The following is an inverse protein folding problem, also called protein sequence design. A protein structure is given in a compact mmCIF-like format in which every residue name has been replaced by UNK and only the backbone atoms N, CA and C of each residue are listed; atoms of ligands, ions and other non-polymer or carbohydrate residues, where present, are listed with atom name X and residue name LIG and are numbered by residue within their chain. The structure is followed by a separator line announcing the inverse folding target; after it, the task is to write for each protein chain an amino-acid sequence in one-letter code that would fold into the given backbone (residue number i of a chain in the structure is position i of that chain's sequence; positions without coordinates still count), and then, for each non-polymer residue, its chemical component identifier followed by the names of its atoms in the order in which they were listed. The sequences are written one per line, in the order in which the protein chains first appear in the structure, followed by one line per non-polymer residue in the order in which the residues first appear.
data_IF_788796113374
#
_entry.id   IF_788796113374
#
_cell.length_a   1.000
_cell.length_b   1.000
_cell.length_c   1.000
_cell.angle_alpha   90.00
_cell.angle_beta   90.00
_cell.angle_gamma   90.00
#
_symmetry.space_group_name_H-M   'P 1'
#
loop_
_entity.id
_entity.type
_entity.pdbx_description
1 polymer ?
#
# COMPACT_ATOMS: atom_id res chain seq x y z
N UNK A 1 -58.19 -1.98 10.05
CA UNK A 1 -57.40 -1.45 9.16
C UNK A 1 -56.12 -1.14 8.89
N UNK A 2 -55.58 -0.56 10.01
CA UNK A 2 -54.90 0.20 10.43
C UNK A 2 -53.39 -0.05 11.06
N UNK A 3 -52.92 -1.46 11.34
CA UNK A 3 -51.74 -2.07 11.77
C UNK A 3 -50.64 -2.74 11.05
N UNK A 4 -50.87 -2.26 9.59
CA UNK A 4 -49.36 -3.49 8.80
C UNK A 4 -48.83 -2.90 8.08
N UNK A 5 -48.73 -1.09 7.80
CA UNK A 5 -47.86 -0.38 6.94
C UNK A 5 -46.63 -0.28 8.19
N UNK A 6 -45.89 -0.45 9.24
CA UNK A 6 -44.65 -0.05 10.15
C UNK A 6 -43.86 -0.97 10.06
N UNK A 7 -43.72 -1.95 9.08
CA UNK A 7 -43.19 -2.71 9.34
C UNK A 7 -41.71 -2.90 7.88
N UNK A 8 -42.54 -2.58 7.16
CA UNK A 8 -41.48 -2.70 6.13
C UNK A 8 -41.00 -1.30 5.70
N UNK A 9 -40.20 -0.76 6.61
CA UNK A 9 -40.02 0.68 6.30
C UNK A 9 -38.11 0.49 7.34
N UNK A 10 -38.01 -0.52 8.17
CA UNK A 10 -36.90 -0.73 8.70
C UNK A 10 -35.99 -1.78 8.10
N UNK A 11 -36.23 -2.59 7.32
CA UNK A 11 -35.54 -3.28 6.25
C UNK A 11 -34.93 -2.89 5.35
N UNK A 12 -35.16 -1.72 4.88
CA UNK A 12 -34.42 -0.90 4.05
C UNK A 12 -33.26 -0.03 4.22
N UNK A 13 -32.99 0.12 6.05
CA UNK A 13 -31.78 0.84 5.80
C UNK A 13 -30.74 0.42 6.69
N UNK A 14 -30.93 -1.30 6.37
CA UNK A 14 -29.73 -1.94 6.68
C UNK A 14 -28.61 -2.85 5.80
N UNK A 15 -28.55 -1.94 4.16
CA UNK A 15 -28.30 -2.06 3.03
C UNK A 15 -27.57 -1.08 2.51
N UNK A 16 -27.08 -0.27 3.06
CA UNK A 16 -26.03 0.89 3.07
C UNK A 16 -24.60 0.40 3.75
N UNK A 17 -23.77 -0.30 3.03
CA UNK A 17 -22.25 -0.64 2.39
C UNK A 17 -21.63 -0.23 3.80
N UNK A 18 -21.32 -1.53 4.36
CA UNK A 18 -20.22 -1.55 4.44
C UNK A 18 -18.93 -1.96 3.45
N UNK A 19 -18.94 -1.15 2.48
CA UNK A 19 -17.34 -1.10 1.67
C UNK A 19 -16.41 -0.57 2.79
N UNK A 20 -16.00 -1.46 4.04
CA UNK A 20 -15.28 -1.08 4.46
C UNK A 20 -13.43 -1.67 3.74
N UNK A 21 -13.54 -0.85 2.72
CA UNK A 21 -12.18 -0.65 2.66
C UNK A 21 -10.74 -0.26 3.56
N UNK A 22 -10.28 -1.30 4.08
CA UNK A 22 -9.46 -1.10 5.37
C UNK A 22 -8.01 0.02 4.54
N UNK A 23 -7.86 1.18 5.20
CA UNK A 23 -7.04 1.71 4.94
C UNK A 23 -6.40 2.19 6.22
N UNK A 24 -6.00 0.79 7.08
CA UNK A 24 -5.40 0.83 8.64
C UNK A 24 -3.66 0.30 8.13
N UNK A 25 -3.06 0.76 9.05
CA UNK A 25 -2.27 0.90 8.98
C UNK A 25 -1.37 0.11 10.78
N UNK A 26 -0.90 -1.36 10.18
CA UNK A 26 -0.24 -2.20 11.08
C UNK A 26 1.32 -2.18 12.06
N UNK A 27 1.04 -1.74 12.89
CA UNK A 27 2.48 -1.82 13.89
C UNK A 27 3.46 -2.74 14.16
N UNK A 28 4.59 -3.19 13.98
CA UNK A 28 4.86 -4.58 13.95
C UNK A 28 6.55 -3.40 15.15
N UNK A 29 6.81 -4.16 16.35
CA UNK A 29 8.18 -3.67 16.98
C UNK A 29 8.92 -5.13 16.41
N UNK A 30 10.66 -4.35 15.71
CA UNK A 30 11.47 -5.89 15.58
C UNK A 30 12.22 -4.74 16.71
N UNK A 31 12.24 -5.08 18.35
CA UNK A 31 13.20 -4.88 18.77
C UNK A 31 14.95 -5.63 18.82
N UNK A 32 14.85 -6.26 18.48
CA UNK A 32 16.11 -7.20 17.68
C UNK A 32 17.19 -6.38 16.70
N UNK A 33 16.14 -5.28 16.20
CA UNK A 33 17.22 -4.35 14.92
C UNK A 33 16.86 -3.13 15.20
N UNK A 34 16.15 -2.92 16.41
CA UNK A 34 15.88 -1.41 16.94
C UNK A 34 15.55 -0.90 16.01
N UNK A 35 13.98 -1.08 15.54
CA UNK A 35 13.14 -0.14 14.44
C UNK A 35 12.03 -1.03 15.08
N UNK A 36 10.83 -0.18 14.41
CA UNK A 36 9.40 -0.58 13.96
C UNK A 36 9.00 -0.49 13.15
N UNK A 37 8.62 -1.21 12.51
CA UNK A 37 8.02 -1.40 11.06
C UNK A 37 6.17 -1.12 11.09
N UNK A 38 5.94 -0.64 9.85
CA UNK A 38 4.53 -0.38 9.50
C UNK A 38 4.13 -0.56 8.39
N UNK A 39 3.00 -1.58 8.09
CA UNK A 39 2.56 -2.04 7.36
C UNK A 39 1.08 -1.45 6.82
N UNK A 40 1.14 -0.80 5.40
CA UNK A 40 -0.44 -0.41 5.01
C UNK A 40 -1.33 -1.77 5.19
N UNK A 41 -2.81 -1.44 4.83
CA UNK A 41 -3.21 -2.35 4.27
C UNK A 41 -2.70 -2.55 2.89
N UNK A 42 -3.31 -3.54 1.99
CA UNK A 42 -3.37 -4.17 0.59
C UNK A 42 -3.65 -3.49 -0.19
N UNK A 43 -3.34 -3.05 -1.11
CA UNK A 43 -4.39 -2.71 -2.78
C UNK A 43 -3.98 -3.81 -3.82
N UNK A 44 -5.17 -4.08 -4.41
CA UNK A 44 -4.92 -4.81 -5.59
C UNK A 44 -5.96 -3.95 -6.50
N UNK A 45 -5.43 -3.61 -7.30
CA UNK A 45 -5.81 -2.54 -8.52
C UNK A 45 -6.81 -3.08 -9.42
N UNK A 46 -7.60 -3.21 -9.41
CA UNK A 46 -8.98 -3.45 -10.41
C UNK A 46 -9.51 -4.64 -9.45
N UNK A 47 -9.36 -4.91 -8.28
CA UNK A 47 -9.87 -5.91 -8.10
C UNK A 47 -10.88 -5.34 -6.53
N UNK A 48 -11.67 -5.40 -6.25
CA UNK A 48 -12.25 -4.82 -5.27
C UNK A 48 -13.21 -5.16 -4.12
N UNK A 49 -13.17 -6.59 -4.39
CA UNK A 49 -14.28 -7.51 -3.15
C UNK A 49 -13.28 -7.88 -2.25
N UNK A 50 -12.09 -8.92 -2.96
CA UNK A 50 -11.15 -9.14 -1.61
C UNK A 50 -9.62 -8.85 -1.76
N UNK A 51 -8.97 -8.58 -0.92
CA UNK A 51 -7.48 -7.95 -1.34
C UNK A 51 -6.83 -8.64 0.03
N UNK A 52 -5.77 -9.53 0.04
CA UNK A 52 -4.92 -9.78 0.94
C UNK A 52 -3.56 -9.26 0.76
N UNK A 53 -2.59 -9.28 1.57
CA UNK A 53 -1.53 -9.11 1.81
C UNK A 53 -0.67 -10.77 1.16
N UNK A 54 0.37 -10.20 0.41
CA UNK A 54 0.37 -11.55 -0.19
C UNK A 54 -0.14 -12.43 -1.79
N UNK A 55 -1.10 -11.37 -1.93
CA UNK A 55 -2.21 -12.03 -3.32
C UNK A 55 -1.15 -11.21 -4.17
N UNK A 56 -1.33 -12.37 -5.31
CA UNK A 56 -0.63 -11.99 -6.61
C UNK A 56 -1.13 -10.80 -7.12
N UNK A 57 -0.04 -9.67 -7.20
CA UNK A 57 -0.39 -8.62 -7.94
C UNK A 57 -1.30 -7.67 -7.24
N UNK A 58 -0.88 -8.05 -5.44
CA UNK A 58 -1.20 -7.09 -4.26
C UNK A 58 0.06 -6.12 -4.34
N UNK A 59 -0.16 -4.91 -3.63
CA UNK A 59 0.80 -4.51 -3.31
C UNK A 59 0.74 -3.44 -1.86
N UNK A 60 1.33 -2.95 -1.13
CA UNK A 60 1.36 -2.42 -0.24
C UNK A 60 2.38 -1.47 0.31
N UNK A 61 2.21 -0.74 1.09
CA UNK A 61 3.67 0.41 2.11
C UNK A 61 3.85 -0.46 2.99
N UNK A 62 4.88 -0.56 3.19
CA UNK A 62 5.98 -0.64 4.28
C UNK A 62 6.79 0.15 4.78
N UNK A 63 6.69 0.77 5.88
CA UNK A 63 7.54 2.07 7.04
C UNK A 63 8.39 1.26 7.60
N UNK A 64 9.46 1.99 7.60
CA UNK A 64 10.70 1.53 8.81
C UNK A 64 10.98 2.44 9.40
N UNK A 65 11.12 2.69 11.01
CA UNK A 65 11.80 3.70 11.74
C UNK A 65 12.79 2.91 12.38
N UNK A 66 13.73 3.51 12.40
CA UNK A 66 15.53 3.24 13.17
C UNK A 66 14.91 3.94 14.66
N UNK A 67 15.29 3.13 15.46
CA UNK A 67 15.20 4.24 16.70
C UNK A 67 16.17 5.02 16.55
N UNK A 68 17.50 4.40 16.70
CA UNK A 68 18.91 4.78 16.69
C UNK A 68 18.97 5.71 15.61
N UNK A 69 19.22 7.08 15.73
CA UNK A 69 19.44 8.37 14.29
C UNK A 69 17.82 8.62 14.07
N UNK A 70 16.76 7.89 14.21
CA UNK A 70 15.71 8.44 13.77
C UNK A 70 15.23 8.38 12.27
N UNK A 71 15.87 7.74 11.66
CA UNK A 71 15.91 7.55 10.22
C UNK A 71 14.37 7.22 9.63
N UNK A 72 14.06 7.52 8.57
CA UNK A 72 12.24 6.75 8.08
C UNK A 72 12.69 6.57 6.70
N UNK A 73 12.21 5.22 6.44
CA UNK A 73 12.60 4.50 5.09
C UNK A 73 11.06 4.08 4.93
N UNK A 74 10.25 4.44 3.43
CA UNK A 74 9.24 3.99 2.92
C UNK A 74 9.53 3.42 1.55
N UNK A 75 8.85 2.23 1.59
CA UNK A 75 9.17 0.90 0.53
C UNK A 75 7.72 0.88 0.15
N UNK A 76 8.01 0.37 -1.51
CA UNK A 76 6.43 -0.44 -1.45
C UNK A 76 6.99 -1.74 -1.96
N UNK A 77 6.11 -2.30 -1.31
CA UNK A 77 5.90 -3.73 -1.12
C UNK A 77 5.24 -4.72 -2.54
N UNK A 78 5.79 -5.30 -3.70
CA UNK A 78 4.48 -6.02 -4.51
C UNK A 78 5.03 -7.26 -4.76
N UNK A 79 3.97 -7.83 -4.76
CA UNK A 79 3.49 -9.53 -4.70
C UNK A 79 2.91 -9.85 -6.18
N UNK A 80 3.66 -11.08 -6.37
CA UNK A 80 3.95 -11.99 -7.60
C UNK A 80 3.67 -13.43 -7.43
N UNK A 81 2.90 -14.25 -7.93
CA UNK A 81 2.95 -15.31 -7.68
C UNK A 81 4.48 -15.84 -8.56
N UNK A 82 5.18 -17.33 -7.50
CA UNK A 82 6.49 -17.46 -8.13
C UNK A 82 6.70 -17.83 -9.06
N UNK A 83 5.58 -18.48 -9.86
CA UNK A 83 5.39 -19.61 -10.97
C UNK A 83 5.69 -18.75 -12.38
N UNK A 84 5.48 -17.00 -11.95
CA UNK A 84 4.66 -16.20 -12.88
C UNK A 84 5.83 -15.04 -13.69
N UNK A 85 7.14 -15.27 -13.27
CA UNK A 85 7.93 -14.29 -13.25
C UNK A 85 9.47 -14.75 -12.70
N UNK A 86 10.70 -15.41 -13.72
CA UNK A 86 11.72 -15.11 -13.86
C UNK A 86 12.64 -13.70 -13.65
N UNK A 87 13.31 -13.30 -12.54
CA UNK A 87 14.50 -12.44 -12.89
C UNK A 87 13.74 -10.88 -12.82
N UNK A 88 12.76 -10.57 -11.54
CA UNK A 88 12.18 -9.57 -11.65
C UNK A 88 12.99 -7.84 -11.53
N UNK A 89 13.05 -7.39 -12.37
CA UNK A 89 14.33 -6.10 -12.44
C UNK A 89 13.52 -4.95 -11.40
N UNK A 90 12.87 -4.83 -11.60
CA UNK A 90 12.14 -3.52 -10.69
C UNK A 90 10.60 -3.19 -10.84
N UNK A 91 10.27 -1.54 -10.28
CA UNK A 91 9.00 -1.19 -10.09
C UNK A 91 9.20 -0.04 -10.46
N UNK A 92 8.33 0.71 -11.36
CA UNK A 92 8.25 2.33 -11.87
C UNK A 92 6.90 2.88 -11.90
N UNK A 93 6.61 3.85 -11.52
CA UNK A 93 5.23 4.79 -11.24
C UNK A 93 5.15 5.42 -12.45
N UNK A 94 4.46 5.83 -13.14
CA UNK A 94 4.54 6.92 -14.05
C UNK A 94 2.95 7.59 -13.47
N UNK A 95 3.44 8.85 -12.51
CA UNK A 95 2.71 10.02 -12.45
C UNK A 95 2.38 11.72 -13.23
N UNK A 96 1.37 11.62 -13.84
CA UNK A 96 0.38 12.33 -13.90
C UNK A 96 1.86 12.93 -16.03
N UNK A 97 2.25 11.40 -16.24
CA UNK A 97 2.45 11.35 -17.49
C UNK A 97 4.71 11.25 -17.13
N UNK A 98 4.76 11.16 -16.10
CA UNK A 98 6.18 11.33 -15.88
C UNK A 98 6.85 9.92 -14.71
N UNK A 99 7.42 9.29 -15.87
CA UNK A 99 8.21 8.01 -14.88
C UNK A 99 8.96 8.18 -13.75
N UNK A 100 8.62 7.57 -13.17
CA UNK A 100 9.59 7.33 -12.00
C UNK A 100 10.69 5.79 -11.64
N UNK A 101 11.33 5.11 -11.97
CA UNK A 101 11.99 4.07 -11.18
C UNK A 101 12.27 4.12 -10.12
N UNK A 102 11.69 3.02 -9.22
CA UNK A 102 12.21 2.93 -8.31
C UNK A 102 13.07 1.52 -7.83
N UNK A 103 13.98 2.46 -7.07
CA UNK A 103 15.02 1.24 -6.61
C UNK A 103 14.90 0.41 -5.81
N UNK A 104 14.88 -0.94 -6.59
CA UNK A 104 14.60 -2.06 -5.77
C UNK A 104 15.34 -2.22 -4.38
N UNK A 105 15.39 -2.54 -3.41
CA UNK A 105 15.79 -2.97 -2.36
C UNK A 105 16.20 -4.46 -2.21
N UNK A 106 15.32 -5.29 -2.43
CA UNK A 106 15.01 -6.56 -1.95
C UNK A 106 13.98 -6.98 -3.13
N UNK A 107 14.24 -8.67 -2.87
CA UNK A 107 13.36 -9.90 -3.58
C UNK A 107 12.98 -10.51 -2.24
N UNK A 108 12.18 -11.32 -2.07
CA UNK A 108 12.19 -12.34 -1.11
C UNK A 108 11.20 -13.74 -1.75
N UNK A 109 11.37 -14.66 -1.93
CA UNK A 109 10.51 -15.83 -2.50
C UNK A 109 10.49 -16.52 -1.39
N UNK A 110 9.40 -16.47 -0.51
CA UNK A 110 8.42 -17.28 0.19
C UNK A 110 7.52 -17.91 -0.81
N UNK A 111 6.06 -18.20 0.08
CA UNK A 111 5.26 -18.51 -0.45
C UNK A 111 4.48 -17.94 -1.69
N UNK A 112 5.04 -16.39 -1.97
CA UNK A 112 4.62 -15.72 -2.87
C UNK A 112 5.84 -15.03 -2.85
N UNK A 113 6.21 -14.42 -4.46
CA UNK A 113 7.85 -13.28 -4.58
C UNK A 113 7.23 -12.11 -4.28
N UNK A 114 7.81 -11.70 -3.19
CA UNK A 114 7.65 -9.73 -3.24
C UNK A 114 8.71 -9.20 -3.57
N UNK A 115 9.11 -7.78 -4.28
CA UNK A 115 9.35 -7.42 -4.31
C UNK A 115 9.73 -5.99 -3.84
N UNK A 116 10.52 -5.62 -3.00
CA UNK A 116 10.42 -4.26 -2.03
C UNK A 116 11.32 -3.34 -3.04
N UNK A 117 10.98 -2.05 -2.85
CA UNK A 117 11.53 -0.84 -3.24
C UNK A 117 11.06 0.11 -2.92
N UNK A 118 12.19 0.90 -2.82
CA UNK A 118 12.33 2.07 -2.30
C UNK A 118 11.56 3.20 -2.40
N UNK A 119 10.81 4.28 -1.86
CA UNK A 119 10.19 5.41 -2.72
C UNK A 119 10.88 6.67 -1.88
N UNK A 120 11.76 7.67 -2.68
CA UNK A 120 11.95 8.74 -2.00
C UNK A 120 11.44 9.70 -1.78
N UNK A 121 11.30 10.77 -0.86
CA UNK A 121 10.57 11.74 -0.46
C UNK A 121 9.77 12.22 -1.07
N UNK A 122 10.58 13.01 -2.58
CA UNK A 122 9.92 13.72 -3.38
C UNK A 122 9.41 13.02 -4.31
N UNK A 123 9.42 11.48 -4.33
CA UNK A 123 8.18 10.90 -5.40
C UNK A 123 7.28 10.51 -4.33
N UNK A 124 7.13 10.21 -3.38
CA UNK A 124 6.05 10.16 -2.15
C UNK A 124 5.27 11.60 -2.28
N UNK A 125 5.95 12.70 -2.29
CA UNK A 125 5.14 13.81 -2.53
C UNK A 125 4.15 14.01 -3.71
N UNK A 126 5.07 13.32 -4.84
CA UNK A 126 4.48 13.74 -5.83
C UNK A 126 3.08 12.43 -6.38
N UNK A 127 3.39 11.29 -5.67
CA UNK A 127 2.11 10.28 -5.06
C UNK A 127 1.00 11.14 -4.77
N UNK A 128 1.12 12.27 -3.87
CA UNK A 128 -0.18 12.86 -3.14
C UNK A 128 -0.70 13.76 -4.24
N UNK A 129 -0.04 14.21 -5.18
CA UNK A 129 -0.49 15.27 -6.08
C UNK A 129 -0.76 14.61 -7.40
N UNK A 130 -0.48 13.45 -7.63
CA UNK A 130 -0.88 12.53 -8.97
C UNK A 130 -2.26 12.51 -9.12
N UNK A 131 -3.04 13.14 -10.17
CA UNK A 131 -4.25 12.94 -10.80
C UNK A 131 -4.16 10.94 -11.56
N UNK A 132 -3.14 10.93 -12.07
CA UNK A 132 -3.39 9.78 -13.18
C UNK A 132 -1.97 9.16 -12.19
N UNK A 133 -1.95 7.55 -11.74
CA UNK A 133 -0.95 6.88 -11.48
C UNK A 133 -0.95 5.73 -12.14
N UNK A 134 -0.06 5.22 -13.20
CA UNK A 134 0.38 4.06 -14.11
C UNK A 134 1.66 3.23 -12.95
N UNK A 135 1.28 2.21 -12.72
CA UNK A 135 2.12 1.32 -11.99
C UNK A 135 2.77 0.65 -13.22
N UNK A 136 4.21 0.29 -13.18
CA UNK A 136 4.67 -0.82 -13.82
C UNK A 136 5.55 -1.26 -13.30
N UNK A 137 5.42 -2.82 -13.58
CA UNK A 137 6.39 -3.69 -13.17
C UNK A 137 7.62 -4.56 -14.11
N UNK A 138 8.50 -4.60 -14.14
CA UNK A 138 9.61 -4.76 -15.51
C UNK A 138 9.88 -6.68 -14.64
N UNK A 139 9.77 -7.49 -15.61
CA UNK A 139 11.12 -8.77 -15.28
C UNK A 139 12.18 -8.57 -16.84
N UNK A 140 12.85 -9.39 -16.66
CA UNK A 140 13.81 -9.97 -17.64
C UNK A 140 12.84 -10.30 -19.08
N UNK A 141 12.04 -10.92 -18.56
CA UNK A 141 10.83 -11.42 -19.88
C UNK A 141 9.80 -10.26 -20.55
N UNK A 142 9.15 -9.39 -19.81
CA UNK A 142 8.20 -8.65 -19.54
C UNK A 142 8.22 -7.57 -19.02
N UNK A 143 7.15 -6.46 -19.26
CA UNK A 143 7.05 -5.16 -18.90
C UNK A 143 5.52 -5.68 -18.78
N UNK A 144 4.80 -4.98 -17.54
CA UNK A 144 3.68 -4.84 -17.12
C UNK A 144 3.23 -3.66 -16.61
N UNK A 145 1.94 -2.88 -17.48
CA UNK A 145 1.63 -1.24 -16.79
C UNK A 145 0.13 -1.52 -16.29
N UNK A 146 -0.25 -0.93 -15.77
CA UNK A 146 -1.49 -1.28 -14.90
C UNK A 146 -1.72 0.49 -14.45
N UNK A 147 -2.80 0.97 -15.12
CA UNK A 147 -3.31 2.72 -15.08
C UNK A 147 -4.39 2.26 -13.88
N UNK A 148 -4.28 2.41 -13.05
CA UNK A 148 -4.92 2.84 -11.90
C UNK A 148 -6.55 3.43 -12.23
N UNK A 149 -7.44 3.04 -11.67
CA UNK A 149 -8.80 3.59 -11.46
C UNK A 149 -8.69 4.71 -10.65
N UNK A 150 -9.60 5.63 -10.87
CA UNK A 150 -9.68 7.09 -9.74
C UNK A 150 -9.58 6.76 -8.58
N UNK A 151 -10.73 5.11 -7.77
CA UNK A 151 -10.74 5.06 -6.66
C UNK A 151 -9.35 4.21 -6.05
N UNK A 152 -8.74 3.41 -7.10
CA UNK A 152 -7.41 3.09 -6.54
C UNK A 152 -6.21 3.90 -6.37
N UNK A 153 -6.39 5.14 -7.32
CA UNK A 153 -5.47 6.34 -7.22
C UNK A 153 -5.92 6.47 -5.82
N UNK A 154 -6.63 7.44 -5.01
CA UNK A 154 -7.23 7.50 -4.25
C UNK A 154 -7.28 6.36 -2.82
N UNK A 155 -7.16 5.73 -3.28
CA UNK A 155 -6.61 4.48 -2.15
C UNK A 155 -5.18 4.84 -1.69
N UNK A 156 -4.14 4.12 -3.27
CA UNK A 156 -3.21 4.08 -2.93
C UNK A 156 -2.56 5.48 -2.31
N UNK A 157 -2.84 6.55 -2.54
CA UNK A 157 -2.44 7.58 -2.08
C UNK A 157 -2.89 7.61 -0.41
N UNK A 158 -4.23 7.12 -0.20
CA UNK A 158 -4.41 7.85 1.11
C UNK A 158 -3.69 6.43 2.54
N UNK A 159 -3.18 5.19 1.57
CA UNK A 159 -2.32 4.16 2.33
C UNK A 159 -1.22 4.63 2.53
N UNK A 160 -0.66 5.36 1.45
CA UNK A 160 0.68 6.41 1.58
C UNK A 160 0.81 7.19 2.84
N UNK A 161 -0.51 8.13 2.71
CA UNK A 161 -0.62 9.09 3.79
C UNK A 161 -0.66 8.35 5.15
N UNK A 162 -1.66 7.50 5.08
CA UNK A 162 -1.62 7.19 6.58
C UNK A 162 -0.32 6.47 6.97
N UNK A 163 0.39 5.74 6.52
CA UNK A 163 1.71 5.59 6.59
C UNK A 163 2.97 6.59 7.43
N UNK A 164 2.73 7.35 6.37
CA UNK A 164 3.69 8.95 6.97
C UNK A 164 3.86 9.14 8.04
N UNK A 165 2.06 9.23 8.35
CA UNK A 165 1.53 10.08 9.70
C UNK A 165 1.88 8.83 10.48
N UNK A 166 1.80 7.86 10.52
CA UNK A 166 2.90 6.85 11.44
C UNK A 166 3.67 7.07 11.84
N UNK A 167 4.75 6.78 10.63
CA UNK A 167 6.44 7.02 10.87
C UNK A 167 6.37 8.68 11.55
N UNK A 168 5.27 9.75 11.11
CA UNK A 168 6.16 10.95 12.40
C UNK A 168 5.44 10.89 13.56
N UNK A 169 4.27 10.43 13.85
CA UNK A 169 4.02 10.17 15.46
C UNK A 169 5.09 9.40 16.18
N UNK A 170 6.12 8.30 15.31
CA UNK A 170 6.47 7.34 16.04
C UNK A 170 7.99 8.30 16.30
N UNK A 171 8.13 8.94 15.18
CA UNK A 171 9.78 10.22 15.20
C UNK A 171 9.34 10.92 16.09
N UNK A 172 7.99 11.09 16.82
CA UNK A 172 8.25 12.68 17.76
C UNK A 172 7.98 11.87 19.49
N UNK A 173 7.51 10.66 19.34
CA UNK A 173 7.47 9.53 20.15
C UNK A 173 8.68 9.05 20.54
N UNK A 174 10.06 8.68 19.74
CA UNK A 174 11.32 9.04 20.13
C UNK A 174 11.54 9.87 20.80
N UNK A 175 11.85 11.11 20.23
CA UNK A 175 12.17 12.36 21.02
C UNK A 175 11.82 13.18 21.96
N UNK A 176 10.11 12.33 22.69
CA UNK A 176 10.01 12.66 24.17
C UNK A 176 10.94 11.51 25.12
N UNK A 177 11.14 10.06 24.65
CA UNK A 177 11.42 9.03 25.70
C UNK A 177 12.53 8.26 24.73
N UNK A 178 14.07 9.32 25.19
CA UNK A 178 15.06 9.04 24.21
C UNK A 178 15.75 7.93 25.21
#
# INVERSE_FOLDING_TARGET
LKTQISSLIFCAALLTGISCSSTSVIQTPEPSLEQVLFHSAPLCPGIHLICSQGDTKSMNFRGVYKNAGGEKSIFLDYYLSSFEVSFPIGVSLKLDGVWYNLRKVGTDYSDSMRISSAIPTDVADRIFQAKEITFSFSSREKTSNQLFSPGDTIRFQTLLKNLREKLDIQSKLNILNP
#
